data_IF_111206131937
#
_entry.id   IF_111206131937
#
_cell.length_a   1.000
_cell.length_b   1.000
_cell.length_c   1.000
_cell.angle_alpha   90.00
_cell.angle_beta   90.00
_cell.angle_gamma   90.00
#
_symmetry.space_group_name_H-M   'P 1'
#
loop_
_entity.id
_entity.type
_entity.pdbx_description
1 polymer ?
#
# COMPACT_ATOMS: atom_id res chain seq x y z
N UNK A 1 6.06 33.21 -41.53
CA UNK A 1 5.88 31.80 -41.28
C UNK A 1 7.41 31.20 -42.20
N UNK A 2 7.81 30.42 -40.90
CA UNK A 2 7.40 28.84 -40.17
C UNK A 2 7.69 28.74 -39.12
N UNK A 3 6.60 27.96 -38.65
CA UNK A 3 6.07 27.74 -37.41
C UNK A 3 6.85 26.70 -36.40
N UNK A 4 7.09 27.21 -35.73
CA UNK A 4 8.06 26.58 -34.40
C UNK A 4 7.09 25.57 -34.22
N UNK A 5 7.52 24.28 -34.39
CA UNK A 5 6.79 23.24 -33.69
C UNK A 5 6.52 23.48 -32.52
N UNK A 6 5.81 23.21 -31.97
CA UNK A 6 5.30 23.23 -30.67
C UNK A 6 4.81 21.31 -30.83
N UNK A 7 5.04 20.68 -29.76
CA UNK A 7 4.62 19.38 -29.28
C UNK A 7 5.25 18.32 -30.00
N UNK A 8 5.10 17.19 -29.49
CA UNK A 8 4.55 16.79 -28.07
C UNK A 8 5.73 16.25 -26.66
N UNK A 9 5.44 16.64 -25.31
CA UNK A 9 5.67 15.96 -24.52
C UNK A 9 6.03 14.62 -24.16
N UNK A 10 7.32 14.53 -24.44
CA UNK A 10 8.59 13.23 -23.69
C UNK A 10 7.28 12.23 -23.14
N UNK A 11 6.37 11.18 -23.92
CA UNK A 11 5.59 10.41 -23.82
C UNK A 11 6.64 9.16 -22.47
N UNK A 12 7.24 9.68 -21.16
CA UNK A 12 7.39 8.82 -20.78
C UNK A 12 7.05 7.61 -20.57
N UNK A 13 7.49 6.50 -21.68
CA UNK A 13 7.10 4.92 -21.73
C UNK A 13 6.65 4.46 -20.13
N UNK A 14 5.74 4.71 -19.46
CA UNK A 14 5.63 3.76 -18.28
C UNK A 14 5.48 2.51 -18.58
N UNK A 15 6.33 1.55 -18.24
CA UNK A 15 6.04 0.55 -18.37
C UNK A 15 5.07 0.00 -17.87
N UNK A 16 4.52 -1.13 -18.10
CA UNK A 16 3.01 -1.45 -17.30
C UNK A 16 3.39 -2.52 -16.13
N UNK A 17 4.34 -2.79 -16.04
CA UNK A 17 5.01 -3.53 -14.78
C UNK A 17 5.01 -2.72 -13.54
N UNK A 18 4.85 -1.19 -13.70
CA UNK A 18 5.21 -0.47 -12.63
C UNK A 18 3.80 -0.48 -11.89
N UNK A 19 2.87 -0.59 -11.42
CA UNK A 19 1.59 -0.63 -10.42
C UNK A 19 1.88 0.52 -9.60
N UNK A 20 2.02 1.75 -9.77
CA UNK A 20 1.49 2.41 -9.04
C UNK A 20 0.60 2.76 -7.79
N UNK A 21 0.93 2.27 -6.43
CA UNK A 21 -0.27 2.12 -5.57
C UNK A 21 -0.12 3.59 -4.96
N UNK A 22 -1.34 4.24 -5.32
CA UNK A 22 -2.03 5.62 -4.34
C UNK A 22 -2.90 5.21 -3.65
N UNK A 23 -2.81 5.88 -2.16
CA UNK A 23 -3.78 5.45 -1.66
C UNK A 23 -3.46 6.47 -0.86
N UNK A 24 -5.54 6.91 -0.71
CA UNK A 24 -5.66 7.66 0.26
C UNK A 24 -6.53 7.14 1.31
N UNK A 25 -6.15 7.14 2.41
CA UNK A 25 -6.81 6.85 3.35
C UNK A 25 -7.16 7.59 4.17
N UNK A 26 -8.29 8.20 4.52
CA UNK A 26 -8.65 9.29 5.09
C UNK A 26 -9.88 8.60 6.92
N UNK A 27 -8.75 8.72 8.12
CA UNK A 27 -9.24 8.53 9.18
C UNK A 27 -10.23 9.30 9.86
N UNK A 28 -11.14 9.36 10.06
CA UNK A 28 -12.11 10.68 10.62
C UNK A 28 -11.97 11.64 9.59
N UNK A 29 -12.51 12.97 10.52
CA UNK A 29 -12.38 14.14 10.06
C UNK A 29 -11.35 14.81 9.77
N UNK A 30 -10.32 14.15 10.55
CA UNK A 30 -8.88 15.29 10.54
C UNK A 30 -7.75 14.67 9.95
N UNK A 31 -7.37 13.57 9.42
CA UNK A 31 -6.32 12.74 9.02
C UNK A 31 -6.33 12.19 7.82
N UNK A 32 -5.84 12.39 6.79
CA UNK A 32 -5.96 12.22 5.37
C UNK A 32 -4.47 12.07 5.40
N UNK A 33 -4.17 10.73 5.18
CA UNK A 33 -2.91 9.44 4.98
C UNK A 33 -2.38 9.34 3.34
N UNK A 34 -1.73 10.47 2.85
CA UNK A 34 -1.46 10.05 1.54
C UNK A 34 -0.18 9.74 1.15
N UNK A 35 -0.26 8.38 0.69
CA UNK A 35 1.13 7.20 0.49
C UNK A 35 0.50 7.06 -0.84
N UNK A 36 1.98 6.94 -1.91
CA UNK A 36 2.37 6.81 -3.13
C UNK A 36 3.34 5.61 -2.75
N UNK A 37 3.03 4.12 -3.09
CA UNK A 37 4.10 3.20 -3.30
C UNK A 37 4.22 2.19 -4.41
N UNK A 38 5.22 1.57 -5.05
CA UNK A 38 5.02 0.34 -5.67
C UNK A 38 5.03 -0.52 -5.29
N UNK A 39 4.10 -0.92 -5.62
CA UNK A 39 3.43 -2.52 -5.06
C UNK A 39 3.64 -3.42 -5.97
N UNK A 40 3.94 -4.67 -5.76
CA UNK A 40 3.86 -6.09 -6.41
C UNK A 40 2.89 -6.68 -5.42
N UNK A 41 1.87 -7.07 -6.43
CA UNK A 41 0.78 -8.15 -6.39
C UNK A 41 1.17 -9.47 -5.42
N UNK A 42 2.12 -9.50 -5.44
CA UNK A 42 2.47 -10.50 -4.48
C UNK A 42 2.75 -10.33 -3.41
N UNK A 43 3.06 -9.28 -3.25
CA UNK A 43 4.09 -8.65 -1.86
C UNK A 43 2.98 -7.84 -1.31
N UNK A 44 1.90 -8.04 -1.90
CA UNK A 44 0.21 -7.16 -1.08
C UNK A 44 0.28 -8.64 -0.41
N UNK A 45 -0.08 -9.51 -1.13
CA UNK A 45 -0.56 -11.34 -0.41
C UNK A 45 0.67 -11.58 0.47
N UNK A 46 1.53 -11.54 0.65
CA UNK A 46 2.78 -12.16 1.40
C UNK A 46 2.39 -11.05 2.57
N UNK A 47 2.40 -9.63 2.84
CA UNK A 47 2.23 -8.76 4.15
C UNK A 47 1.11 -9.03 4.45
N UNK A 48 -0.32 -9.61 3.45
CA UNK A 48 -1.76 -9.75 4.29
C UNK A 48 -1.65 -11.02 4.71
N UNK A 49 -0.51 -12.06 4.29
CA UNK A 49 -0.72 -13.07 5.39
C UNK A 49 0.42 -13.62 6.38
N UNK A 50 1.24 -12.36 6.47
CA UNK A 50 2.18 -12.14 7.37
C UNK A 50 1.86 -11.59 8.73
N UNK A 51 0.84 -10.27 8.24
CA UNK A 51 0.16 -9.82 9.47
C UNK A 51 -0.73 -10.39 9.93
N UNK A 52 -1.61 -11.41 9.47
CA UNK A 52 -2.26 -12.09 9.97
C UNK A 52 -1.94 -13.04 10.67
N UNK A 53 -1.03 -13.88 10.42
CA UNK A 53 0.04 -14.78 10.97
C UNK A 53 0.42 -14.02 12.28
N UNK A 54 1.16 -12.92 12.61
CA UNK A 54 1.12 -11.87 13.72
C UNK A 54 0.49 -11.78 14.28
N UNK A 55 -0.69 -11.29 13.88
CA UNK A 55 -2.22 -11.10 14.44
C UNK A 55 -2.67 -12.64 15.41
N UNK A 56 -2.62 -13.55 15.04
CA UNK A 56 -2.92 -14.95 15.21
C UNK A 56 -2.09 -15.11 16.55
N UNK A 57 -0.98 -15.29 16.40
CA UNK A 57 0.47 -15.23 17.66
C UNK A 57 -0.01 -14.17 18.50
N UNK A 58 0.02 -13.23 18.20
CA UNK A 58 -0.07 -12.26 19.12
C UNK A 58 -1.55 -12.85 19.76
N UNK A 59 -2.90 -12.71 19.61
CA UNK A 59 -4.38 -13.16 19.96
C UNK A 59 -3.79 -14.37 20.27
N UNK A 60 -3.29 -15.36 20.17
CA UNK A 60 -3.35 -16.78 21.08
C UNK A 60 -2.28 -15.99 22.51
N UNK A 61 -1.07 -15.35 22.30
CA UNK A 61 -0.33 -14.97 23.33
C UNK A 61 -1.27 -14.60 24.11
N UNK A 62 -1.81 -13.52 23.75
CA UNK A 62 -2.91 -12.16 24.58
C UNK A 62 -4.51 -13.50 25.65
N UNK A 63 -4.99 -14.36 24.41
CA UNK A 63 -5.64 -15.31 25.08
C UNK A 63 -5.04 -16.61 26.53
N UNK A 64 -3.69 -16.68 26.45
CA UNK A 64 -3.13 -17.96 27.09
C UNK A 64 -2.80 -17.11 28.41
N UNK A 65 -2.16 -16.10 28.48
CA UNK A 65 -2.34 -15.07 29.55
C UNK A 65 -3.17 -14.50 30.13
N UNK A 66 -4.36 -14.31 29.53
CA UNK A 66 -6.11 -14.36 30.24
C UNK A 66 -6.32 -15.33 30.70
N UNK A 67 -6.15 -16.79 30.64
CA UNK A 67 -6.58 -17.40 30.60
C UNK A 67 -6.06 -17.78 32.24
N UNK A 68 -4.54 -17.38 32.25
CA UNK A 68 -3.71 -18.07 33.95
C UNK A 68 -4.39 -17.33 35.00
N UNK A 69 -4.81 -15.97 34.58
CA UNK A 69 -5.04 -14.98 35.45
C UNK A 69 -6.39 -14.71 35.68
N UNK A 70 -7.17 -15.92 35.06
CA UNK A 70 -8.65 -16.73 35.65
C UNK A 70 -8.84 -17.60 36.87
#
# INVERSE_FOLDING_TARGET
MPIAKEEPSAAVHSHPEEIKSVFDLRLGKHISLQGSARITPAGVISAGIAVAAMMLALGYLASSGKRRRQ
#
